data_IF_090855957040
#
_entry.id   IF_090855957040
#
_cell.length_a   1.000
_cell.length_b   1.000
_cell.length_c   1.000
_cell.angle_alpha   90.00
_cell.angle_beta   90.00
_cell.angle_gamma   90.00
#
_symmetry.space_group_name_H-M   'P 1'
#
loop_
_entity.id
_entity.type
_entity.pdbx_description
1 polymer ?
#
# COMPACT_ATOMS: atom_id res chain seq x y z
N UNK A 1 30.67 32.26 -45.90
CA UNK A 1 31.42 30.86 -44.77
C UNK A 1 32.53 30.35 -44.29
N UNK A 2 33.38 30.30 -45.37
CA UNK A 2 34.90 30.58 -44.36
C UNK A 2 35.04 31.30 -43.16
N UNK A 3 34.83 32.82 -43.28
CA UNK A 3 34.90 33.20 -42.65
C UNK A 3 34.49 33.11 -41.03
N UNK A 4 33.34 32.10 -40.69
CA UNK A 4 32.59 32.28 -39.48
C UNK A 4 33.09 30.73 -38.80
N UNK A 5 33.82 30.08 -39.97
CA UNK A 5 34.28 28.76 -39.37
C UNK A 5 35.49 29.50 -38.72
N UNK A 6 36.71 30.35 -39.04
CA UNK A 6 37.90 30.78 -38.65
C UNK A 6 37.41 31.42 -37.07
N UNK A 7 36.25 32.21 -37.24
CA UNK A 7 36.01 33.04 -35.99
C UNK A 7 35.51 31.98 -34.80
N UNK A 8 34.28 30.76 -35.53
CA UNK A 8 34.57 30.00 -34.11
C UNK A 8 35.63 28.94 -33.88
N UNK A 9 36.60 28.99 -34.53
CA UNK A 9 37.84 27.84 -34.31
C UNK A 9 38.60 28.92 -33.21
N UNK A 10 38.70 30.00 -33.31
CA UNK A 10 39.64 31.59 -32.60
C UNK A 10 38.56 31.11 -31.65
N UNK A 11 37.59 31.50 -31.58
CA UNK A 11 36.74 31.52 -30.47
C UNK A 11 36.75 30.16 -29.01
N UNK A 12 36.96 28.91 -29.72
CA UNK A 12 37.26 27.60 -29.25
C UNK A 12 38.80 27.57 -28.47
N UNK A 13 39.50 28.03 -29.46
CA UNK A 13 40.74 27.85 -28.84
C UNK A 13 41.21 29.42 -27.54
N UNK A 14 41.04 30.59 -27.63
CA UNK A 14 40.70 30.80 -26.72
C UNK A 14 40.30 30.21 -25.64
N UNK A 15 38.63 30.10 -25.89
CA UNK A 15 38.34 29.12 -24.68
C UNK A 15 39.06 28.13 -23.76
N UNK A 16 39.85 27.14 -24.56
CA UNK A 16 40.56 26.44 -23.93
C UNK A 16 42.01 26.94 -23.39
N UNK A 17 42.44 27.90 -23.69
CA UNK A 17 43.61 28.80 -22.88
C UNK A 17 43.47 29.30 -21.71
N UNK A 18 41.60 29.59 -22.04
CA UNK A 18 41.35 30.62 -20.86
C UNK A 18 41.03 29.34 -19.79
N UNK A 19 40.72 28.20 -20.04
CA UNK A 19 40.16 26.99 -19.08
C UNK A 19 41.38 26.28 -18.65
N UNK A 20 42.59 26.42 -19.77
CA UNK A 20 43.98 26.08 -19.07
C UNK A 20 44.55 26.70 -17.87
N UNK A 21 44.44 28.63 -18.42
CA UNK A 21 45.02 29.07 -17.57
C UNK A 21 44.56 29.65 -15.95
N UNK A 22 42.76 29.03 -15.87
CA UNK A 22 42.05 28.85 -15.17
C UNK A 22 42.27 27.66 -13.63
N UNK A 23 42.61 26.98 -14.05
CA UNK A 23 43.22 25.99 -13.27
C UNK A 23 43.96 25.90 -12.28
N UNK A 24 44.96 26.95 -12.46
CA UNK A 24 45.89 26.64 -11.14
C UNK A 24 45.73 27.94 -9.62
N UNK A 25 44.57 27.58 -9.50
CA UNK A 25 44.76 28.01 -7.92
C UNK A 25 43.65 27.10 -6.90
N UNK A 26 43.76 25.64 -6.74
CA UNK A 26 43.18 25.10 -5.97
C UNK A 26 43.97 24.70 -5.24
N UNK A 27 45.64 25.88 -4.23
CA UNK A 27 45.68 25.43 -3.43
C UNK A 27 44.75 24.02 -2.25
N UNK A 28 44.86 22.95 -2.63
CA UNK A 28 44.57 21.86 -1.53
C UNK A 28 44.98 22.49 -0.16
N UNK A 29 44.29 23.21 0.84
CA UNK A 29 45.04 23.35 2.06
C UNK A 29 45.22 22.01 2.54
N UNK A 30 46.58 21.57 3.35
CA UNK A 30 47.11 20.81 3.59
C UNK A 30 46.07 20.09 4.98
N UNK A 31 45.09 18.90 5.16
CA UNK A 31 44.08 18.74 6.11
C UNK A 31 45.33 18.95 6.80
N UNK A 32 45.10 19.65 8.25
CA UNK A 32 45.90 19.28 9.48
C UNK A 32 46.28 18.20 9.78
N UNK A 33 47.58 17.93 9.96
CA UNK A 33 47.85 16.34 10.50
C UNK A 33 48.10 15.78 11.91
N UNK A 34 47.04 16.09 12.68
CA UNK A 34 46.65 16.55 13.73
C UNK A 34 45.25 15.64 13.94
N UNK A 35 45.17 14.73 13.33
CA UNK A 35 44.29 13.90 14.13
C UNK A 35 44.46 13.04 15.75
N UNK A 36 44.60 13.41 16.08
CA UNK A 36 45.18 13.76 17.64
C UNK A 36 44.29 12.28 18.17
N UNK A 37 44.38 10.52 17.71
CA UNK A 37 44.09 9.59 18.11
C UNK A 37 43.55 9.49 19.54
N UNK A 38 44.15 9.88 20.37
CA UNK A 38 43.87 10.13 21.68
C UNK A 38 42.84 10.93 22.04
N UNK A 39 41.80 11.71 21.46
CA UNK A 39 40.65 12.55 21.24
C UNK A 39 39.71 11.95 20.72
N UNK A 40 40.02 10.51 20.01
CA UNK A 40 38.80 9.83 18.95
C UNK A 40 38.18 9.14 20.41
N UNK A 41 37.21 9.70 21.21
CA UNK A 41 36.42 9.14 22.08
C UNK A 41 35.44 7.87 20.90
N UNK A 42 34.83 6.88 21.56
CA UNK A 42 34.70 5.85 20.93
C UNK A 42 32.97 6.49 21.95
N UNK A 43 31.89 7.04 20.94
CA UNK A 43 30.63 7.81 21.31
C UNK A 43 29.99 6.18 21.60
N UNK A 44 29.50 6.19 23.02
CA UNK A 44 28.41 5.26 23.27
C UNK A 44 27.29 5.00 21.89
N UNK A 45 27.18 3.47 21.77
CA UNK A 45 26.84 3.13 20.78
C UNK A 45 25.36 4.09 20.65
N UNK A 46 24.77 4.58 19.58
CA UNK A 46 23.55 4.92 19.96
C UNK A 46 22.44 4.06 20.21
N UNK A 47 22.03 4.38 21.08
CA UNK A 47 20.53 3.29 22.21
C UNK A 47 19.69 2.47 20.83
N UNK A 48 19.92 1.36 20.70
CA UNK A 48 19.28 0.38 19.81
C UNK A 48 18.11 1.17 19.15
N UNK A 49 17.99 1.50 17.72
CA UNK A 49 16.57 2.00 17.44
C UNK A 49 15.71 1.27 17.51
N UNK A 50 14.93 2.06 17.98
CA UNK A 50 13.35 1.42 18.57
C UNK A 50 12.85 0.25 16.88
N UNK A 51 12.80 -0.99 17.68
CA UNK A 51 12.91 -1.74 17.02
C UNK A 51 11.47 -1.51 15.95
N UNK A 52 12.21 -1.69 14.32
CA UNK A 52 11.01 -0.70 13.55
C UNK A 52 10.24 -2.09 13.42
N UNK A 53 8.75 -1.81 13.00
CA UNK A 53 7.90 -2.89 12.58
C UNK A 53 7.46 -2.46 11.34
N UNK A 54 6.92 -3.61 10.33
CA UNK A 54 6.61 -3.10 9.22
C UNK A 54 5.05 -3.39 9.21
N UNK A 55 4.16 -2.20 8.96
CA UNK A 55 2.79 -1.48 8.79
C UNK A 55 2.28 -1.95 7.16
N UNK A 56 1.63 -2.77 6.81
CA UNK A 56 1.07 -2.84 5.88
C UNK A 56 -0.52 -2.39 6.03
N UNK A 57 -1.09 -1.53 4.90
CA UNK A 57 -2.35 -1.57 5.38
C UNK A 57 -3.56 -0.50 4.60
N UNK A 58 -4.54 0.07 5.11
CA UNK A 58 -5.77 0.05 4.27
C UNK A 58 -6.43 -0.69 3.76
N UNK A 59 -6.84 -1.73 4.46
CA UNK A 59 -7.90 -3.06 3.91
C UNK A 59 -9.14 -2.70 4.30
N UNK A 60 -9.74 -2.92 3.38
CA UNK A 60 -11.35 -3.08 3.46
C UNK A 60 -11.83 -4.15 2.58
N UNK A 61 -13.17 -4.92 3.16
CA UNK A 61 -14.00 -5.88 2.13
C UNK A 61 -12.83 -7.39 1.54
N UNK A 62 -13.45 -7.31 0.67
CA UNK A 62 -12.32 -8.75 -0.05
C UNK A 62 -11.06 -8.15 -0.24
N UNK A 63 -10.39 -7.04 -0.01
CA UNK A 63 -8.80 -7.03 0.14
C UNK A 63 -8.50 -7.40 1.65
N UNK A 64 -9.24 -7.20 2.23
CA UNK A 64 -8.81 -7.57 3.75
C UNK A 64 -8.76 -9.11 4.06
N UNK A 65 -10.07 -9.75 4.00
CA UNK A 65 -9.88 -11.27 3.35
C UNK A 65 -8.68 -11.81 2.72
N UNK A 66 -8.27 -11.10 1.65
CA UNK A 66 -7.24 -11.95 1.20
C UNK A 66 -5.88 -11.42 1.22
N UNK A 67 -5.59 -10.37 1.90
CA UNK A 67 -4.17 -9.77 2.76
C UNK A 67 -4.17 -10.77 3.91
N UNK A 68 -5.42 -11.13 4.51
CA UNK A 68 -4.99 -12.03 6.07
C UNK A 68 -4.53 -13.50 5.68
N UNK A 69 -5.25 -14.07 4.16
CA UNK A 69 -4.91 -15.29 3.53
C UNK A 69 -3.86 -14.88 3.37
N UNK A 70 -2.87 -14.16 2.27
CA UNK A 70 -1.47 -14.10 2.17
C UNK A 70 -0.37 -13.88 3.21
N UNK A 71 -1.18 -13.12 4.35
CA UNK A 71 0.19 -12.82 5.11
C UNK A 71 0.54 -13.76 6.01
N UNK A 72 -0.97 -14.81 6.13
CA UNK A 72 -1.06 -16.05 7.09
C UNK A 72 -0.42 -17.19 6.51
N UNK A 73 -0.16 -17.13 4.86
CA UNK A 73 1.53 -18.01 4.74
C UNK A 73 2.39 -17.73 5.15
N UNK A 74 2.81 -16.17 5.21
CA UNK A 74 4.32 -16.15 6.08
C UNK A 74 4.35 -16.59 7.54
N UNK A 75 3.50 -17.39 8.08
CA UNK A 75 3.62 -18.08 9.15
C UNK A 75 4.43 -17.07 10.61
N UNK A 76 4.12 -15.94 10.55
CA UNK A 76 5.16 -15.05 11.28
C UNK A 76 4.64 -15.14 12.81
N UNK A 77 3.45 -16.25 13.28
CA UNK A 77 3.10 -16.42 14.64
C UNK A 77 3.04 -14.91 15.39
N UNK A 78 3.16 -15.12 16.94
CA UNK A 78 3.20 -14.13 17.76
C UNK A 78 4.14 -12.58 16.86
N UNK A 79 4.36 -12.53 16.00
CA UNK A 79 5.18 -11.11 15.28
C UNK A 79 4.29 -10.35 14.49
N UNK A 80 2.80 -11.28 14.42
CA UNK A 80 2.03 -10.36 13.61
C UNK A 80 0.64 -10.02 14.58
N UNK A 81 0.31 -8.49 14.00
CA UNK A 81 -0.74 -8.03 14.97
C UNK A 81 -1.59 -7.60 13.61
N UNK A 82 -3.10 -6.79 14.44
CA UNK A 82 -3.80 -6.25 13.42
C UNK A 82 -4.50 -5.32 14.27
N UNK A 83 -4.49 -4.16 13.60
CA UNK A 83 -5.63 -2.69 14.34
C UNK A 83 -6.20 -2.16 13.66
N UNK A 84 -6.90 -1.81 13.66
CA UNK A 84 -7.82 -0.60 13.14
C UNK A 84 -6.82 0.81 13.09
N UNK A 85 -6.80 1.39 11.58
CA UNK A 85 -5.57 2.97 11.13
C UNK A 85 -7.04 3.43 11.30
N UNK A 86 -8.36 3.78 11.09
CA UNK A 86 -9.30 4.71 11.28
C UNK A 86 -10.40 3.72 9.89
N UNK A 87 -11.31 5.11 9.45
CA UNK A 87 -12.65 4.40 9.26
C UNK A 87 -12.31 5.23 7.99
N UNK A 88 -13.01 4.56 7.05
CA UNK A 88 -12.69 5.47 5.26
C UNK A 88 -14.88 5.15 4.95
N UNK A 89 -14.88 5.78 3.67
CA UNK A 89 -16.15 5.87 3.14
C UNK A 89 -15.75 4.70 1.78
N UNK A 90 -16.88 3.65 2.22
CA UNK A 90 -16.69 2.68 1.18
C UNK A 90 -17.74 2.76 0.32
N UNK A 91 -17.36 1.90 -0.87
CA UNK A 91 -19.13 1.63 -1.97
C UNK A 91 -19.45 0.37 -1.86
N UNK A 92 -20.02 -0.09 -1.58
CA UNK A 92 -20.85 -1.59 -1.73
C UNK A 92 -21.66 -1.69 -2.49
N UNK A 93 -21.37 -2.52 -3.20
CA UNK A 93 -22.03 -3.17 -4.48
C UNK A 93 -22.82 -4.50 -3.54
N UNK A 94 -24.79 -3.88 -3.54
CA UNK A 94 -24.96 -5.18 -2.99
C UNK A 94 -26.81 -5.60 -3.83
N UNK A 95 -27.77 -6.89 -3.60
CA UNK A 95 -28.66 -6.54 -3.70
C UNK A 95 -29.26 -6.35 -2.44
N UNK A 96 -30.27 -5.20 -2.64
CA UNK A 96 -30.93 -5.44 -1.34
C UNK A 96 -31.59 -6.29 -0.24
N UNK A 97 -31.61 -6.00 0.58
CA UNK A 97 -32.92 -6.93 1.24
C UNK A 97 -33.99 -7.67 0.89
N UNK A 98 -34.27 -9.09 0.52
CA UNK A 98 -35.23 -9.36 0.19
C UNK A 98 -36.32 -9.97 0.93
N UNK A 99 -37.47 -9.90 0.68
CA UNK A 99 -38.42 -10.17 1.17
C UNK A 99 -38.55 -11.55 2.55
N UNK A 100 -37.75 -12.32 1.20
CA UNK A 100 -38.11 -13.84 2.63
C UNK A 100 -36.64 -14.53 2.49
N UNK A 101 -36.19 -15.25 3.38
CA UNK A 101 -34.43 -16.55 2.90
C UNK A 101 -35.01 -17.07 1.64
N UNK A 102 -35.42 -17.81 1.20
CA UNK A 102 -35.77 -18.13 0.12
C UNK A 102 -36.20 -17.98 -1.15
N UNK A 103 -36.46 -16.49 -1.18
CA UNK A 103 -36.05 -15.42 -2.16
C UNK A 103 -34.42 -14.94 -2.49
N UNK A 104 -34.03 -14.88 -1.39
CA UNK A 104 -32.40 -14.70 -1.37
C UNK A 104 -31.77 -15.91 -1.92
N UNK A 105 -31.95 -16.87 -1.40
CA UNK A 105 -31.41 -18.32 -2.33
C UNK A 105 -31.62 -18.65 -3.37
N UNK A 106 -33.01 -18.04 -4.51
CA UNK A 106 -33.11 -18.35 -5.27
C UNK A 106 -32.44 -17.09 -6.60
N UNK A 107 -31.84 -15.94 -5.32
CA UNK A 107 -31.41 -14.70 -6.49
C UNK A 107 -30.39 -15.25 -6.13
N UNK A 108 -29.70 -16.06 -5.61
CA UNK A 108 -28.17 -16.57 -5.38
C UNK A 108 -28.01 -17.40 -6.51
N UNK A 109 -28.59 -18.55 -6.43
CA UNK A 109 -28.58 -19.29 -8.06
C UNK A 109 -28.73 -18.54 -9.22
N UNK A 110 -29.25 -17.62 -9.59
CA UNK A 110 -28.91 -16.76 -10.04
C UNK A 110 -28.27 -16.44 -10.67
N UNK A 111 -27.00 -15.60 -9.58
CA UNK A 111 -26.27 -15.08 -9.49
C UNK A 111 -25.10 -16.18 -10.35
N UNK A 112 -25.20 -16.82 -9.67
CA UNK A 112 -24.22 -18.60 -9.86
C UNK A 112 -24.16 -18.85 -11.43
N UNK A 113 -25.40 -18.69 -11.63
CA UNK A 113 -26.14 -19.10 -13.31
C UNK A 113 -24.90 -18.29 -14.01
N UNK A 114 -25.06 -17.03 -13.38
CA UNK A 114 -24.60 -15.92 -14.12
C UNK A 114 -23.21 -15.82 -14.69
N UNK A 115 -21.85 -16.62 -13.35
CA UNK A 115 -20.94 -16.58 -13.28
C UNK A 115 -20.37 -15.69 -12.40
N UNK A 116 -21.76 -15.23 -11.22
CA UNK A 116 -21.02 -14.64 -9.93
C UNK A 116 -20.53 -15.14 -9.03
N UNK A 117 -19.74 -15.75 -8.77
CA UNK A 117 -19.25 -17.01 -7.94
C UNK A 117 -19.01 -15.70 -6.39
N UNK A 118 -18.30 -15.13 -6.18
CA UNK A 118 -18.07 -14.11 -4.98
C UNK A 118 -19.28 -13.31 -4.23
N UNK A 119 -19.91 -13.42 -3.43
CA UNK A 119 -20.93 -12.93 -2.79
C UNK A 119 -20.96 -13.67 -1.25
N UNK A 120 -21.68 -12.50 -0.50
CA UNK A 120 -21.87 -12.74 0.94
C UNK A 120 -23.68 -13.03 1.16
N UNK A 121 -24.42 -13.74 1.57
CA UNK A 121 -25.90 -13.41 2.13
C UNK A 121 -25.98 -13.03 3.73
N UNK A 122 -26.36 -12.38 3.45
CA UNK A 122 -26.46 -11.32 5.11
C UNK A 122 -27.77 -12.51 5.80
N UNK A 123 -27.61 -12.83 6.86
CA UNK A 123 -28.17 -13.59 7.76
C UNK A 123 -28.17 -12.93 9.46
N UNK A 124 -28.31 -11.99 9.72
CA UNK A 124 -28.57 -11.25 10.19
C UNK A 124 -29.59 -10.73 11.10
N UNK A 125 -29.71 -10.50 12.56
CA UNK A 125 -31.13 -9.84 12.45
C UNK A 125 -30.99 -7.98 12.37
N UNK A 126 -30.23 -7.60 11.51
CA UNK A 126 -30.18 -6.43 11.07
C UNK A 126 -31.25 -5.88 9.87
N UNK A 127 -30.92 -4.82 10.00
CA UNK A 127 -31.96 -3.94 8.48
C UNK A 127 -31.74 -4.70 6.51
N UNK A 128 -30.22 -5.55 7.17
CA UNK A 128 -29.83 -5.85 5.91
C UNK A 128 -30.06 -7.40 5.53
N UNK A 129 -30.92 -7.90 7.06
CA UNK A 129 -31.09 -9.47 6.53
C UNK A 129 -31.98 -9.37 5.16
N UNK A 130 -31.22 -11.33 4.31
CA UNK A 130 -31.85 -11.43 2.83
C UNK A 130 -30.85 -10.08 1.88
N UNK A 131 -29.61 -9.33 2.36
CA UNK A 131 -29.51 -8.85 1.68
C UNK A 131 -28.09 -9.59 0.91
N UNK A 132 -28.07 -9.39 -0.47
CA UNK A 132 -26.69 -10.04 -0.93
C UNK A 132 -25.61 -9.10 -1.22
N UNK A 133 -24.49 -9.21 -0.51
CA UNK A 133 -23.38 -8.53 -0.79
C UNK A 133 -22.37 -9.60 -1.91
N UNK A 134 -21.80 -8.11 -2.75
CA UNK A 134 -21.02 -8.62 -3.83
C UNK A 134 -19.83 -8.30 -3.31
N UNK A 135 -19.68 -7.14 -3.32
CA UNK A 135 -17.85 -6.70 -3.41
C UNK A 135 -18.00 -5.11 -2.21
N UNK A 136 -17.08 -4.55 -2.03
CA UNK A 136 -16.68 -3.39 -1.17
C UNK A 136 -15.21 -2.63 -1.80
N UNK A 137 -15.91 -1.44 -2.71
CA UNK A 137 -14.67 -0.66 -3.09
C UNK A 137 -14.30 0.73 -2.20
N UNK A 138 -12.81 0.88 -2.14
CA UNK A 138 -12.48 1.96 -1.59
C UNK A 138 -13.11 3.30 -2.45
N UNK A 139 -13.16 2.94 -3.80
CA UNK A 139 -13.38 4.26 -4.80
C UNK A 139 -14.83 3.98 -5.60
N UNK A 140 -15.98 5.06 -5.66
CA UNK A 140 -16.67 5.18 -6.37
C UNK A 140 -16.74 4.57 -7.79
N UNK A 141 -15.82 4.48 -8.04
CA UNK A 141 -15.66 4.51 -9.97
C UNK A 141 -15.49 2.70 -10.12
N UNK A 142 -14.46 1.86 -9.45
CA UNK A 142 -14.34 0.53 -8.91
C UNK A 142 -15.79 -0.04 -8.80
N UNK A 143 -16.34 0.59 -7.83
CA UNK A 143 -17.98 -0.33 -7.17
C UNK A 143 -18.59 0.13 -8.92
N UNK A 144 -18.76 1.31 -9.65
CA UNK A 144 -19.77 1.44 -10.66
C UNK A 144 -19.55 0.49 -11.94
N UNK A 145 -17.85 0.31 -12.35
CA UNK A 145 -17.56 -0.60 -13.17
C UNK A 145 -18.21 -2.13 -12.86
N UNK A 146 -17.66 -2.71 -11.39
CA UNK A 146 -18.61 -3.91 -11.26
C UNK A 146 -20.26 -3.99 -11.55
N UNK A 147 -20.84 -3.02 -11.46
CA UNK A 147 -22.19 -2.39 -10.77
C UNK A 147 -22.49 -2.42 -12.42
N UNK A 148 -21.81 -1.91 -13.74
CA UNK A 148 -22.11 -1.84 -14.79
C UNK A 148 -21.74 -3.58 -15.64
N UNK A 149 -20.99 -4.24 -15.21
CA UNK A 149 -20.44 -5.63 -15.65
C UNK A 149 -21.94 -6.31 -14.58
N UNK A 150 -22.09 -6.24 -13.40
CA UNK A 150 -23.55 -6.89 -13.33
C UNK A 150 -24.74 -6.83 -14.16
N UNK A 151 -24.69 -5.79 -14.56
CA UNK A 151 -26.14 -5.40 -15.41
C UNK A 151 -26.00 -6.09 -17.01
N UNK A 152 -24.48 -5.96 -17.52
CA UNK A 152 -24.01 -6.39 -18.65
C UNK A 152 -24.66 -7.84 -18.64
N UNK A 153 -24.33 -8.23 -17.41
CA UNK A 153 -25.32 -10.12 -17.65
C UNK A 153 -26.28 -10.03 -17.03
N UNK A 154 -27.24 -9.43 -16.66
CA UNK A 154 -28.89 -9.45 -16.29
C UNK A 154 -28.98 -9.03 -14.90
N UNK A 155 -28.12 -8.82 -14.21
CA UNK A 155 -28.40 -8.60 -12.84
C UNK A 155 -28.85 -7.08 -12.63
N UNK A 156 -30.07 -6.74 -12.64
CA UNK A 156 -30.59 -5.74 -12.62
C UNK A 156 -30.72 -4.83 -11.29
N UNK A 157 -30.64 -6.05 -10.11
CA UNK A 157 -31.26 -5.95 -9.14
C UNK A 157 -29.73 -5.28 -8.04
N UNK A 158 -28.62 -5.27 -8.59
CA UNK A 158 -27.61 -4.86 -8.06
C UNK A 158 -27.54 -3.15 -7.67
N UNK A 159 -26.91 -3.14 -6.41
CA UNK A 159 -26.95 -1.29 -6.53
C UNK A 159 -25.89 -0.74 -5.71
N UNK A 160 -25.04 0.15 -5.42
CA UNK A 160 -24.12 1.03 -5.11
C UNK A 160 -25.10 1.42 -3.65
N UNK A 161 -24.22 1.41 -2.40
CA UNK A 161 -24.83 1.84 -1.34
C UNK A 161 -23.27 2.36 -0.50
N UNK A 162 -23.31 3.63 0.13
CA UNK A 162 -22.04 3.86 0.78
C UNK A 162 -21.86 3.64 2.03
N UNK A 163 -20.51 3.02 2.77
CA UNK A 163 -20.64 2.48 4.16
C UNK A 163 -19.35 3.39 4.92
N UNK A 164 -19.26 3.24 6.22
CA UNK A 164 -18.41 3.93 6.66
C UNK A 164 -17.66 2.26 7.10
N UNK A 165 -16.48 2.45 6.61
CA UNK A 165 -15.41 1.10 7.72
C UNK A 165 -14.57 1.44 7.80
N UNK A 166 -14.13 0.88 9.08
CA UNK A 166 -12.29 0.95 9.38
C UNK A 166 -11.43 -0.20 8.31
N UNK A 167 -10.48 0.75 8.42
CA UNK A 167 -9.72 -0.32 7.02
C UNK A 167 -8.34 -0.24 8.81
N UNK A 168 -8.26 -1.81 8.15
CA UNK A 168 -7.25 -2.73 9.15
C UNK A 168 -5.80 -2.47 8.47
N UNK A 169 -5.30 -2.95 9.35
CA UNK A 169 -3.56 -2.86 8.94
C UNK A 169 -3.08 -4.03 9.77
N UNK A 170 -2.21 -4.49 8.97
CA UNK A 170 -0.99 -5.63 9.66
C UNK A 170 -0.47 -5.41 10.37
N UNK A 171 0.64 -5.39 11.22
CA UNK A 171 2.10 -4.67 11.96
C UNK A 171 2.58 -6.39 11.83
N UNK A 172 4.37 -6.81 11.30
CA UNK A 172 5.25 -7.17 11.49
C UNK A 172 6.02 -6.59 12.86
N UNK A 173 6.32 -7.68 13.14
CA UNK A 173 7.17 -6.72 14.76
C UNK A 173 8.26 -7.39 14.73
N UNK A 174 9.60 -6.50 14.33
CA UNK A 174 10.85 -7.04 13.76
C UNK A 174 10.97 -8.00 12.99
N UNK A 175 10.78 -7.60 11.64
CA UNK A 175 10.58 -8.05 10.49
C UNK A 175 12.33 -8.65 10.06
N UNK A 176 12.31 -10.03 9.91
CA UNK A 176 13.62 -10.32 9.28
C UNK A 176 13.60 -9.90 7.88
N UNK A 177 14.74 -10.02 7.05
CA UNK A 177 14.88 -9.10 5.96
C UNK A 177 14.45 -10.05 4.57
N UNK A 178 14.47 -11.16 5.16
CA UNK A 178 13.77 -12.25 4.52
C UNK A 178 11.91 -12.07 4.38
N UNK A 179 11.31 -11.63 5.70
CA UNK A 179 10.19 -11.40 5.79
C UNK A 179 9.73 -9.93 4.81
N UNK A 180 10.62 -8.72 5.37
CA UNK A 180 10.38 -7.92 4.85
C UNK A 180 10.24 -8.02 2.69
N UNK A 181 11.32 -8.55 2.00
CA UNK A 181 11.63 -8.81 1.14
C UNK A 181 9.76 -9.48 0.49
N UNK A 182 9.64 -10.49 1.21
CA UNK A 182 8.09 -11.05 0.93
C UNK A 182 6.75 -10.40 1.07
N UNK A 183 7.03 -9.19 1.73
CA UNK A 183 5.96 -7.81 2.27
C UNK A 183 5.75 -7.43 1.12
N UNK A 184 6.81 -6.43 0.57
CA UNK A 184 7.43 -5.69 -0.73
C UNK A 184 6.64 -6.55 -1.87
N UNK A 185 7.03 -8.02 -2.04
CA UNK A 185 6.49 -8.56 -3.16
C UNK A 185 4.88 -8.82 -2.69
N UNK A 186 4.42 -8.83 -1.86
CA UNK A 186 3.00 -9.17 -1.44
C UNK A 186 1.95 -7.70 -1.75
N UNK A 187 2.97 -6.54 -1.79
CA UNK A 187 2.03 -5.48 -1.72
C UNK A 187 2.04 -4.90 -3.45
N UNK A 188 2.66 -5.72 -4.24
CA UNK A 188 2.16 -6.07 -6.21
C UNK A 188 0.94 -6.05 -6.14
N UNK A 189 0.43 -7.37 -5.04
CA UNK A 189 -0.72 -7.84 -5.47
C UNK A 189 -2.19 -6.89 -4.97
N UNK A 190 -1.78 -5.92 -4.51
CA UNK A 190 -2.85 -5.40 -3.26
C UNK A 190 -2.58 -3.86 -4.07
N UNK A 191 -3.14 -3.56 -5.01
CA UNK A 191 -3.16 -1.81 -5.64
C UNK A 191 -4.14 -1.03 -4.79
N UNK A 192 -3.21 0.14 -4.11
CA UNK A 192 -4.03 1.09 -3.16
C UNK A 192 -3.52 0.58 -1.48
N UNK A 193 -2.90 -0.60 -1.31
CA UNK A 193 -2.46 -0.72 -0.03
C UNK A 193 -1.35 -0.18 -0.03
N UNK A 194 -1.05 0.20 1.66
CA UNK A 194 0.28 1.32 2.14
C UNK A 194 1.31 0.29 3.19
N UNK A 195 2.52 0.23 2.10
CA UNK A 195 3.38 -0.53 3.18
C UNK A 195 4.63 0.34 3.79
N UNK A 196 4.73 0.56 5.04
CA UNK A 196 5.76 1.88 6.04
C UNK A 196 6.34 0.94 6.75
N UNK A 197 7.37 1.90 7.11
CA UNK A 197 8.30 1.06 8.41
C UNK A 197 7.78 2.20 9.24
N UNK A 198 7.25 1.49 10.61
CA UNK A 198 6.51 2.23 11.78
C UNK A 198 7.19 1.66 13.14
N UNK A 199 7.08 2.47 13.90
CA UNK A 199 7.84 2.44 15.30
C UNK A 199 6.38 1.36 15.51
N UNK A 200 7.30 0.50 16.61
CA UNK A 200 6.28 -0.96 17.70
C UNK A 200 5.59 -0.11 18.12
N UNK A 201 4.51 0.63 18.04
CA UNK A 201 3.57 0.44 19.24
C UNK A 201 3.00 -0.96 19.91
N UNK A 202 3.39 -1.03 21.14
CA UNK A 202 3.15 -1.59 21.74
C UNK A 202 1.44 -1.94 22.00
N UNK A 203 0.95 -2.92 21.11
CA UNK A 203 0.02 -3.16 21.53
C UNK A 203 -0.88 -3.27 22.56
N UNK A 204 -1.63 -1.83 23.18
CA UNK A 204 -1.77 -2.64 24.75
C UNK A 204 -2.94 -3.80 25.05
N UNK A 205 -2.35 -4.71 25.72
CA UNK A 205 -3.07 -6.10 25.88
C UNK A 205 -4.95 -5.72 25.84
N UNK A 206 -5.29 -6.25 25.09
CA UNK A 206 -6.76 -5.70 25.20
C UNK A 206 -7.56 -7.07 26.54
N UNK A 207 -7.91 -5.97 26.91
CA UNK A 207 -8.70 -6.42 28.31
C UNK A 207 -10.14 -7.26 28.13
#
# INVERSE_FOLDING_TARGET
>A
MKALFFLLLFANVVFAVYIQSGVDSRKSSPLPAELRSEKIRLLPAPPPAPAACLEWGNFIGTDLQRAEAAVAKLQLGGNLSRHAVGEVAAYWVHIPPLKTEPDAVKKIEELKKLGVTSYFHIQDNSKWNNAISIDIFHSEEAARKLLAEMKSKGIKSAIIGELSLKQMAFVVHKPAEDVIEKMISLKQGFPGSELKTSECKVAAPSL
#
